data_IF_996998534079
#
_entry.id   IF_996998534079
#
_cell.length_a   1.000
_cell.length_b   1.000
_cell.length_c   1.000
_cell.angle_alpha   90.00
_cell.angle_beta   90.00
_cell.angle_gamma   90.00
#
_symmetry.space_group_name_H-M   'P 1'
#
loop_
_entity.id
_entity.type
_entity.pdbx_description
1 polymer ?
#
# COMPACT_ATOMS: atom_id res chain seq x y z
N UNK A 1 0.91 -3.03 -14.35
CA UNK A 1 -0.85 -2.00 -13.26
C UNK A 1 -0.29 -0.90 -13.63
N UNK A 2 -1.24 0.24 -13.72
CA UNK A 2 -0.82 1.57 -14.39
C UNK A 2 -1.36 2.14 -12.79
N UNK A 3 -0.45 3.07 -12.24
CA UNK A 3 -0.32 3.91 -10.95
C UNK A 3 -1.74 4.87 -11.43
N UNK A 4 -2.11 4.76 -12.21
CA UNK A 4 -3.21 5.77 -12.50
C UNK A 4 -4.74 4.81 -11.34
N UNK A 5 -5.28 6.15 -10.73
CA UNK A 5 -6.12 5.67 -9.36
C UNK A 5 -7.80 5.42 -10.34
N UNK A 6 -8.24 4.14 -9.96
CA UNK A 6 -9.37 3.61 -11.35
C UNK A 6 -10.68 4.74 -10.67
N UNK A 7 -10.77 5.40 -9.80
CA UNK A 7 -11.68 6.29 -9.34
C UNK A 7 -11.09 7.54 -9.26
N UNK A 8 -11.10 8.23 -10.44
CA UNK A 8 -10.69 9.76 -10.23
C UNK A 8 -12.10 10.30 -10.13
N UNK A 9 -11.81 11.53 -9.14
CA UNK A 9 -12.85 12.35 -9.57
C UNK A 9 -13.11 13.24 -10.99
N UNK A 10 -14.36 13.78 -11.09
CA UNK A 10 -14.92 14.67 -12.83
C UNK A 10 -13.59 15.55 -12.39
N UNK A 11 -12.74 16.51 -11.42
CA UNK A 11 -11.89 17.51 -12.05
C UNK A 11 -10.59 16.71 -12.06
N UNK A 12 -10.20 15.40 -11.16
CA UNK A 12 -9.17 15.17 -11.82
C UNK A 12 -9.12 14.14 -13.05
N UNK A 13 -10.27 14.09 -13.78
CA UNK A 13 -10.70 13.08 -14.79
C UNK A 13 -10.08 14.74 -16.08
N UNK A 14 -10.71 15.51 -15.41
CA UNK A 14 -10.24 16.51 -16.69
C UNK A 14 -8.72 16.67 -16.29
N UNK A 15 -8.09 16.84 -15.50
CA UNK A 15 -6.73 17.26 -15.15
C UNK A 15 -5.83 16.03 -15.96
N UNK A 16 -6.46 14.94 -15.76
CA UNK A 16 -5.45 14.07 -16.10
C UNK A 16 -5.42 13.80 -17.84
N UNK A 17 -6.89 13.98 -18.56
CA UNK A 17 -7.15 14.48 -20.02
C UNK A 17 -6.24 15.68 -20.56
N UNK A 18 -6.11 16.97 -19.70
CA UNK A 18 -5.62 17.79 -20.26
C UNK A 18 -3.88 17.42 -20.41
N UNK A 19 -3.66 16.91 -19.17
CA UNK A 19 -2.10 16.14 -18.95
C UNK A 19 -1.42 15.58 -20.04
N UNK A 20 -2.33 14.64 -20.61
CA UNK A 20 -1.80 13.90 -21.71
C UNK A 20 -2.59 14.12 -23.23
N UNK A 21 -3.19 15.11 -23.37
CA UNK A 21 -3.15 15.84 -24.86
C UNK A 21 -2.23 16.48 -24.72
N UNK A 22 -1.23 17.14 -23.78
CA UNK A 22 -0.31 18.05 -23.86
C UNK A 22 0.81 17.49 -23.40
N UNK A 23 1.21 16.27 -23.42
CA UNK A 23 1.93 15.84 -22.89
C UNK A 23 2.88 15.90 -21.24
N UNK A 24 2.14 16.40 -20.15
CA UNK A 24 2.79 16.64 -19.40
C UNK A 24 2.73 15.37 -18.35
N UNK A 25 1.94 14.55 -18.79
CA UNK A 25 2.14 12.86 -17.91
C UNK A 25 3.56 12.45 -18.42
N UNK A 26 4.61 12.98 -17.23
CA UNK A 26 5.82 11.61 -17.08
C UNK A 26 5.14 10.43 -17.43
N UNK A 27 6.32 9.30 -18.27
CA UNK A 27 6.10 8.00 -18.83
C UNK A 27 6.38 7.69 -17.50
N UNK A 28 5.82 5.95 -16.93
CA UNK A 28 5.65 5.07 -15.96
C UNK A 28 6.98 5.00 -16.43
N UNK A 29 8.03 4.35 -15.67
CA UNK A 29 8.99 3.99 -15.33
C UNK A 29 9.21 2.45 -16.15
N UNK A 30 9.35 2.20 -17.10
CA UNK A 30 9.79 0.47 -17.77
C UNK A 30 10.19 -0.31 -16.44
N UNK A 31 8.75 -1.78 -16.04
CA UNK A 31 9.72 -2.01 -14.90
C UNK A 31 10.17 -3.49 -15.13
N UNK A 32 11.40 -3.90 -15.44
CA UNK A 32 12.41 -5.17 -15.96
C UNK A 32 11.32 -6.23 -15.82
N UNK A 33 11.38 -7.11 -16.55
CA UNK A 33 10.68 -8.43 -15.89
C UNK A 33 11.12 -9.37 -15.04
N UNK A 34 12.34 -9.21 -14.06
CA UNK A 34 13.09 -9.54 -13.53
C UNK A 34 12.42 -8.83 -11.99
N UNK A 35 12.18 -7.69 -12.29
CA UNK A 35 11.37 -6.80 -10.96
C UNK A 35 9.95 -7.08 -10.67
N UNK A 36 9.23 -7.21 -12.02
CA UNK A 36 8.33 -7.36 -12.11
C UNK A 36 7.70 -8.95 -11.43
N UNK A 37 8.52 -10.39 -11.44
CA UNK A 37 8.57 -11.25 -11.29
C UNK A 37 8.71 -11.63 -9.92
N UNK A 38 9.78 -10.56 -9.50
CA UNK A 38 10.02 -10.43 -7.82
C UNK A 38 9.24 -9.68 -7.17
N UNK A 39 8.48 -8.88 -7.58
CA UNK A 39 7.02 -8.06 -6.74
C UNK A 39 6.28 -9.32 -6.61
N UNK A 40 6.24 -9.84 -7.79
CA UNK A 40 4.87 -11.07 -7.94
C UNK A 40 5.17 -12.42 -6.63
N UNK A 41 6.66 -12.48 -6.83
CA UNK A 41 6.48 -13.68 -5.78
C UNK A 41 7.09 -12.91 -4.25
N UNK A 42 7.48 -11.59 -4.27
CA UNK A 42 7.32 -11.19 -3.04
C UNK A 42 5.67 -11.14 -2.43
N UNK A 43 4.80 -11.08 -3.14
CA UNK A 43 2.93 -10.97 -2.73
C UNK A 43 2.95 -12.04 -2.61
N UNK A 44 3.08 -13.50 -3.28
CA UNK A 44 2.93 -14.80 -3.19
C UNK A 44 3.30 -15.20 -1.44
N UNK A 45 4.95 -14.17 -1.67
CA UNK A 45 5.46 -15.42 0.26
C UNK A 45 4.88 -14.55 0.94
N UNK A 46 4.43 -13.14 0.59
CA UNK A 46 3.28 -12.13 2.50
C UNK A 46 1.99 -12.92 2.12
N UNK A 47 1.37 -13.44 1.38
CA UNK A 47 0.33 -14.03 1.75
C UNK A 47 0.03 -15.09 2.25
N UNK A 48 1.48 -16.17 1.65
CA UNK A 48 1.17 -17.51 2.31
C UNK A 48 1.77 -16.83 3.85
N UNK A 49 2.90 -16.16 4.56
CA UNK A 49 3.47 -15.99 5.63
C UNK A 49 2.62 -15.38 6.46
N UNK A 50 1.84 -14.50 5.88
CA UNK A 50 0.73 -13.46 7.05
C UNK A 50 -0.12 -14.68 7.14
N UNK A 51 -0.62 -15.46 6.83
CA UNK A 51 -1.93 -16.74 7.04
C UNK A 51 -1.04 -17.54 8.07
N UNK A 52 0.17 -17.67 7.81
CA UNK A 52 0.83 -18.77 8.61
C UNK A 52 1.48 -18.17 9.97
N UNK A 53 1.61 -17.02 9.93
CA UNK A 53 1.84 -16.57 11.09
C UNK A 53 0.35 -15.85 12.14
N UNK A 54 -0.50 -16.01 11.33
CA UNK A 54 -1.98 -15.39 12.12
C UNK A 54 -2.39 -16.79 12.76
N UNK A 55 -2.19 -17.98 11.42
CA UNK A 55 -2.57 -19.50 12.78
C UNK A 55 -1.37 -20.10 13.31
N UNK A 56 -0.69 -18.89 13.81
CA UNK A 56 0.05 -19.46 15.04
C UNK A 56 -0.22 -18.61 16.55
N UNK A 57 -0.91 -17.70 16.14
CA UNK A 57 -1.37 -16.51 17.75
C UNK A 57 -2.61 -17.16 17.69
N UNK A 58 -2.35 -16.93 19.18
CA UNK A 58 -4.06 -17.14 19.51
C UNK A 58 -4.97 -15.63 19.44
N UNK A 59 -6.27 -15.63 19.84
CA UNK A 59 -7.28 -14.88 19.34
C UNK A 59 -6.60 -13.73 20.78
N UNK A 60 -6.16 -14.01 21.51
CA UNK A 60 -6.22 -12.90 22.62
C UNK A 60 -4.09 -12.32 22.20
N UNK A 61 -3.56 -12.86 21.84
CA UNK A 61 -2.37 -12.08 21.12
C UNK A 61 -2.58 -11.60 19.56
N UNK A 62 -3.27 -12.20 18.95
CA UNK A 62 -3.58 -10.95 17.96
C UNK A 62 -4.67 -9.54 18.36
N UNK A 63 -5.80 -9.88 19.46
CA UNK A 63 -6.12 -8.75 19.76
C UNK A 63 -5.09 -7.75 20.52
N UNK A 64 -3.93 -8.39 20.74
CA UNK A 64 -3.40 -7.39 21.85
C UNK A 64 -2.13 -6.96 20.37
N UNK A 65 -1.64 -7.44 19.28
CA UNK A 65 -1.14 -6.97 18.26
C UNK A 65 -1.75 -6.09 17.43
N UNK A 66 -3.70 -6.15 17.33
CA UNK A 66 -4.03 -5.28 16.96
C UNK A 66 -4.88 -3.83 17.72
N UNK A 67 -4.51 -3.81 18.96
CA UNK A 67 -4.06 -2.70 19.81
C UNK A 67 -2.91 -1.90 19.74
N UNK A 68 -2.22 -2.50 19.63
CA UNK A 68 -0.84 -1.94 19.62
C UNK A 68 -0.09 -0.74 18.20
N UNK A 69 -1.22 -1.91 17.18
CA UNK A 69 -1.06 -1.28 15.94
C UNK A 69 -2.12 0.20 15.21
N UNK A 70 -3.31 0.26 16.42
CA UNK A 70 -4.22 0.82 16.33
C UNK A 70 -3.42 2.20 17.41
N UNK A 71 -2.98 2.13 18.50
CA UNK A 71 -2.30 3.09 19.24
C UNK A 71 -1.15 3.44 18.80
N UNK A 72 -0.58 2.50 17.40
CA UNK A 72 1.29 3.61 16.81
C UNK A 72 0.74 4.24 15.36
N UNK A 73 -0.91 4.02 15.52
CA UNK A 73 -1.71 4.48 13.54
C UNK A 73 -2.17 5.91 14.32
N UNK A 74 -3.00 5.98 15.05
CA UNK A 74 -3.52 6.91 15.91
C UNK A 74 -3.99 7.61 17.28
N UNK A 75 -2.65 6.63 18.52
CA UNK A 75 -2.48 7.36 19.34
C UNK A 75 -1.97 8.45 18.98
N UNK A 76 -2.43 9.43 20.18
CA UNK A 76 -1.56 10.55 20.77
C UNK A 76 0.21 10.75 20.92
N UNK A 77 0.82 11.11 20.01
CA UNK A 77 2.07 10.81 19.96
C UNK A 77 2.64 12.11 21.07
N UNK A 78 2.13 12.68 21.83
CA UNK A 78 2.40 13.54 22.62
C UNK A 78 2.81 13.12 24.60
N UNK A 79 3.36 12.00 24.64
CA UNK A 79 3.82 11.60 25.88
C UNK A 79 5.49 11.53 25.55
N UNK A 80 6.16 12.24 25.17
CA UNK A 80 7.54 12.05 25.08
C UNK A 80 8.48 13.54 24.86
N UNK A 81 7.92 14.95 25.69
CA UNK A 81 8.88 16.21 26.23
C UNK A 81 8.33 16.38 27.57
N UNK A 82 9.87 15.58 28.20
CA UNK A 82 9.75 16.54 29.66
C UNK A 82 10.52 17.60 29.37
#
# INVERSE_FOLDING_TARGET
>A
MSKRPKNLDLNQLAKCIVDEAIGEIEPEPEIDENKKAAIESGRLGGLKGGKARAGKLTPEERSDIAKNAANSRWGDHNTEKD
#
